data_IF_565742038393
#
_entry.id   IF_565742038393
#
_cell.length_a   1.000
_cell.length_b   1.000
_cell.length_c   1.000
_cell.angle_alpha   90.00
_cell.angle_beta   90.00
_cell.angle_gamma   90.00
#
_symmetry.space_group_name_H-M   'P 1'
#
loop_
_entity.id
_entity.type
_entity.pdbx_description
1 polymer ?
#
# COMPACT_ATOMS: atom_id res chain seq x y z
N UNK A 1 6.86 11.06 -21.58
CA UNK A 1 7.06 9.52 -20.91
C UNK A 1 6.04 8.80 -21.42
N UNK A 2 4.54 9.14 -21.93
CA UNK A 2 3.49 8.64 -21.49
C UNK A 2 2.84 7.50 -22.76
N UNK A 3 3.58 7.03 -23.52
CA UNK A 3 3.41 6.11 -24.82
C UNK A 3 4.46 5.20 -24.82
N UNK A 4 4.78 4.85 -23.99
CA UNK A 4 5.75 3.35 -23.94
C UNK A 4 5.73 2.62 -23.58
N UNK A 5 4.43 2.17 -22.42
CA UNK A 5 3.84 1.12 -21.67
C UNK A 5 2.51 0.59 -22.31
N UNK A 6 2.04 1.77 -23.07
CA UNK A 6 0.16 1.07 -23.19
C UNK A 6 0.38 -0.12 -24.27
N UNK A 7 0.92 -1.00 -24.57
CA UNK A 7 0.96 -2.02 -25.53
C UNK A 7 2.14 -2.91 -25.70
N UNK A 8 2.94 -2.92 -24.33
CA UNK A 8 3.89 -4.32 -24.67
C UNK A 8 3.76 -5.31 -23.67
N UNK A 9 2.86 -5.17 -22.55
CA UNK A 9 2.78 -6.26 -21.14
C UNK A 9 1.16 -6.68 -20.75
N UNK A 10 -0.08 -6.03 -21.96
CA UNK A 10 -1.16 -6.85 -21.54
C UNK A 10 -1.96 -7.89 -22.14
N UNK A 11 -2.08 -8.93 -21.28
CA UNK A 11 -2.51 -9.99 -21.69
C UNK A 11 -1.67 -10.75 -21.80
N UNK A 12 -2.80 -12.52 -21.41
CA UNK A 12 -1.95 -13.80 -21.68
C UNK A 12 -1.22 -13.67 -23.17
N UNK A 13 -0.15 -14.27 -23.20
CA UNK A 13 0.82 -14.73 -24.83
C UNK A 13 1.26 -15.85 -24.87
N UNK A 14 0.75 -16.79 -24.14
CA UNK A 14 1.21 -18.05 -24.01
C UNK A 14 0.35 -18.57 -23.29
N UNK A 15 0.34 -20.22 -22.83
CA UNK A 15 -0.41 -21.41 -22.29
C UNK A 15 -0.20 -21.11 -20.61
N UNK A 16 0.94 -20.55 -20.57
CA UNK A 16 1.32 -20.42 -19.14
C UNK A 16 0.29 -19.47 -18.11
N UNK A 17 0.53 -18.31 -18.93
CA UNK A 17 -0.08 -17.26 -18.77
C UNK A 17 -1.27 -17.27 -18.54
N UNK A 18 -1.80 -17.98 -19.85
CA UNK A 18 -3.40 -18.43 -19.47
C UNK A 18 -4.13 -18.97 -19.00
N UNK A 19 -3.10 -20.15 -18.67
CA UNK A 19 -3.72 -20.69 -17.25
C UNK A 19 -3.57 -20.13 -15.68
N UNK A 20 -2.21 -19.01 -15.52
CA UNK A 20 -2.73 -18.42 -14.43
C UNK A 20 -3.96 -17.17 -14.80
N UNK A 21 -3.93 -16.69 -15.25
CA UNK A 21 -4.98 -15.95 -15.96
C UNK A 21 -6.74 -16.82 -15.29
N UNK A 22 -6.43 -17.95 -16.01
CA UNK A 22 -7.88 -18.53 -16.01
C UNK A 22 -8.09 -19.06 -14.11
N UNK A 23 -6.79 -19.13 -13.54
CA UNK A 23 -7.09 -19.07 -12.18
C UNK A 23 -7.07 -18.53 -11.72
N UNK A 24 -6.99 -16.67 -12.06
CA UNK A 24 -7.67 -15.46 -11.39
C UNK A 24 -8.57 -15.63 -11.46
N UNK A 25 -9.36 -15.82 -12.31
CA UNK A 25 -11.10 -15.59 -13.25
C UNK A 25 -11.46 -16.57 -12.11
N UNK A 26 -11.34 -17.60 -11.72
CA UNK A 26 -11.86 -18.43 -10.93
C UNK A 26 -12.20 -18.19 -9.36
N UNK A 27 -10.96 -17.65 -8.99
CA UNK A 27 -10.78 -16.85 -7.59
C UNK A 27 -11.63 -15.55 -7.41
N UNK A 28 -11.26 -14.57 -8.51
CA UNK A 28 -12.26 -13.63 -8.98
C UNK A 28 -13.47 -13.99 -9.06
N UNK A 29 -13.82 -15.17 -9.82
CA UNK A 29 -15.40 -15.03 -9.28
C UNK A 29 -16.39 -15.72 -8.21
N UNK A 30 -15.75 -16.17 -7.35
CA UNK A 30 -16.05 -16.12 -6.20
C UNK A 30 -16.12 -15.02 -5.70
N UNK A 31 -14.90 -13.96 -5.30
CA UNK A 31 -14.26 -13.29 -4.66
C UNK A 31 -16.14 -12.42 -5.11
N UNK A 32 -15.94 -12.12 -6.48
CA UNK A 32 -17.47 -11.53 -6.69
C UNK A 32 -18.47 -12.13 -6.03
N UNK A 33 -18.79 -13.27 -6.42
CA UNK A 33 -20.26 -13.58 -5.54
C UNK A 33 -20.30 -13.50 -4.29
N UNK A 34 -19.54 -13.53 -3.49
CA UNK A 34 -19.61 -14.04 -1.84
C UNK A 34 -18.82 -12.80 -1.08
N UNK A 35 -18.20 -12.24 -1.66
CA UNK A 35 -17.04 -10.96 -1.02
C UNK A 35 -17.15 -9.56 -1.50
N UNK A 36 -17.99 -9.40 -2.79
CA UNK A 36 -18.02 -7.96 -3.50
C UNK A 36 -17.68 -6.78 -3.06
N UNK A 37 -16.79 -6.29 -2.85
CA UNK A 37 -16.64 -5.01 -2.06
C UNK A 37 -16.28 -5.24 -0.31
N UNK A 38 -16.06 -6.26 -0.11
CA UNK A 38 -15.90 -6.75 1.15
C UNK A 38 -14.16 -6.92 1.43
N UNK A 39 -13.26 -7.06 2.31
CA UNK A 39 -11.82 -6.77 2.17
C UNK A 39 -11.31 -8.13 1.85
N UNK A 40 -12.06 -9.52 2.20
CA UNK A 40 -11.30 -10.82 2.32
C UNK A 40 -12.60 -12.01 1.77
N UNK A 41 -12.32 -12.74 1.02
CA UNK A 41 -12.93 -13.71 0.53
C UNK A 41 -12.32 -14.93 1.54
N UNK A 42 -13.54 -15.95 2.41
CA UNK A 42 -13.03 -17.04 3.15
C UNK A 42 -13.97 -18.19 2.14
N UNK A 43 -13.42 -18.85 0.93
CA UNK A 43 -13.21 -19.49 -0.09
C UNK A 43 -14.47 -20.37 0.42
N UNK A 44 -13.78 -21.40 1.36
CA UNK A 44 -14.51 -22.78 2.15
C UNK A 44 -16.00 -22.39 2.37
N UNK A 45 -15.76 -21.09 2.91
CA UNK A 45 -17.29 -21.44 4.29
C UNK A 45 -17.99 -20.00 3.15
N UNK A 46 -17.87 -19.49 2.09
CA UNK A 46 -18.13 -18.58 1.01
C UNK A 46 -18.74 -17.30 1.79
N UNK A 47 -18.00 -16.81 2.73
CA UNK A 47 -18.49 -15.77 3.19
C UNK A 47 -17.47 -14.34 3.57
N UNK A 48 -17.60 -13.18 3.50
CA UNK A 48 -16.54 -12.15 3.64
C UNK A 48 -15.73 -12.28 5.48
N UNK A 49 -14.85 -12.00 5.00
CA UNK A 49 -13.89 -11.42 5.84
C UNK A 49 -13.92 -9.81 5.56
N UNK A 50 -13.85 -8.92 6.76
CA UNK A 50 -13.89 -7.71 7.28
C UNK A 50 -12.67 -7.15 8.08
N UNK A 51 -11.23 -6.56 7.67
CA UNK A 51 -10.46 -6.10 8.26
C UNK A 51 -10.36 -4.97 8.39
N UNK A 52 -10.28 -4.09 7.40
CA UNK A 52 -10.13 -2.15 7.13
C UNK A 52 -11.36 -1.75 6.58
N UNK A 53 -12.04 -2.18 6.20
CA UNK A 53 -13.52 -1.73 5.27
C UNK A 53 -13.16 -0.97 4.27
N UNK A 54 -12.02 -1.55 3.64
CA UNK A 54 -11.58 -0.77 2.24
C UNK A 54 -11.77 -1.76 0.87
N UNK A 55 -12.50 -2.14 0.98
CA UNK A 55 -12.27 -3.54 -0.40
C UNK A 55 -11.23 -4.15 -0.72
N UNK A 56 -9.86 -4.71 0.51
CA UNK A 56 -8.77 -4.79 0.19
C UNK A 56 -8.66 -5.30 -1.27
N UNK A 57 -9.18 -6.81 -1.24
CA UNK A 57 -8.71 -7.86 -1.98
C UNK A 57 -9.45 -6.94 -3.48
N UNK A 58 -10.08 -5.96 -3.65
CA UNK A 58 -10.15 -5.63 -4.72
C UNK A 58 -9.69 -4.77 -5.58
N UNK A 59 -8.86 -3.92 -4.44
CA UNK A 59 -8.12 -2.58 -4.59
C UNK A 59 -6.92 -3.43 -5.03
N UNK A 60 -6.94 -4.00 -3.99
CA UNK A 60 -5.28 -4.89 -4.51
C UNK A 60 -4.62 -5.99 -5.61
N UNK A 61 -6.33 -6.07 -6.26
CA UNK A 61 -6.19 -6.76 -7.67
C UNK A 61 -6.64 -6.15 -8.75
N UNK A 62 -6.23 -4.89 -8.64
CA UNK A 62 -6.47 -3.72 -9.97
C UNK A 62 -5.92 -3.50 -10.96
N UNK A 63 -4.80 -3.57 -10.72
CA UNK A 63 -3.29 -3.52 -11.34
C UNK A 63 -3.14 -4.76 -12.09
N UNK A 64 -3.43 -6.48 -11.32
CA UNK A 64 -3.19 -7.37 -12.02
C UNK A 64 -4.32 -7.34 -12.99
N UNK A 65 -5.70 -7.26 -12.82
CA UNK A 65 -6.75 -7.50 -13.96
C UNK A 65 -6.19 -6.39 -14.79
N UNK A 66 -5.70 -5.49 -14.76
CA UNK A 66 -5.23 -4.78 -15.95
C UNK A 66 -4.09 -5.13 -16.73
N UNK A 67 -2.82 -5.86 -16.21
CA UNK A 67 -2.16 -6.24 -16.90
C UNK A 67 -2.44 -7.37 -17.30
N UNK A 68 -3.02 -8.43 -17.00
CA UNK A 68 -3.77 -9.73 -16.65
C UNK A 68 -4.96 -9.17 -18.80
N UNK A 69 -4.76 -8.27 -18.66
CA UNK A 69 -6.02 -7.80 -19.40
C UNK A 69 -7.59 -7.89 -19.92
N UNK A 70 -7.35 -8.35 -18.16
CA UNK A 70 -9.19 -8.31 -18.09
C UNK A 70 -9.97 -7.47 -17.78
N UNK A 71 -10.11 -6.53 -19.16
CA UNK A 71 -10.79 -5.42 -19.14
C UNK A 71 -11.74 -4.76 -18.98
N UNK A 72 -12.75 -5.87 -18.58
CA UNK A 72 -13.91 -6.30 -18.13
C UNK A 72 -14.26 -5.77 -16.79
N UNK A 73 -13.48 -6.89 -15.93
CA UNK A 73 -13.78 -7.18 -14.58
C UNK A 73 -12.98 -5.98 -14.02
N UNK A 74 -11.95 -5.55 -14.70
CA UNK A 74 -11.19 -3.96 -13.72
C UNK A 74 -11.72 -2.95 -14.23
N UNK A 75 -12.78 -2.69 -15.01
CA UNK A 75 -13.89 -1.49 -15.32
C UNK A 75 -14.98 -1.78 -13.99
N UNK A 76 -15.34 -2.48 -14.03
CA UNK A 76 -16.33 -3.35 -12.36
C UNK A 76 -16.00 -2.72 -11.49
N UNK A 77 -14.70 -2.70 -11.32
CA UNK A 77 -13.78 -2.93 -10.18
C UNK A 77 -13.40 -1.44 -9.42
N UNK A 78 -13.30 -1.13 -10.99
CA UNK A 78 -12.98 0.71 -10.50
C UNK A 78 -14.16 1.43 -10.25
N UNK A 79 -14.62 1.20 -11.24
CA UNK A 79 -16.64 1.35 -10.84
C UNK A 79 -16.81 1.34 -9.19
N UNK A 80 -16.28 0.46 -8.54
CA UNK A 80 -16.61 0.35 -7.13
C UNK A 80 -15.93 1.36 -6.14
N UNK A 81 -14.62 1.15 -6.70
CA UNK A 81 -14.05 2.12 -6.20
C UNK A 81 -14.24 3.88 -6.25
N UNK A 82 -15.03 4.13 -7.53
CA UNK A 82 -15.53 5.27 -7.56
C UNK A 82 -16.55 5.85 -6.94
N UNK A 83 -17.43 4.66 -6.94
CA UNK A 83 -18.74 5.03 -6.07
C UNK A 83 -19.28 4.48 -5.03
N UNK A 84 -18.64 3.53 -4.74
CA UNK A 84 -18.35 2.72 -3.42
C UNK A 84 -17.46 2.86 -2.07
N UNK A 85 -16.43 3.00 -2.69
CA UNK A 85 -14.87 2.71 -1.40
C UNK A 85 -15.49 4.22 -0.59
N UNK A 86 -15.31 3.86 0.52
CA UNK A 86 -15.40 5.35 1.67
C UNK A 86 -14.33 4.92 2.69
N UNK A 87 -13.34 5.98 2.14
CA UNK A 87 -11.92 6.24 2.89
C UNK A 87 -12.43 6.70 4.33
N UNK A 88 -12.74 8.03 4.59
CA UNK A 88 -13.18 8.72 5.97
C UNK A 88 -14.35 8.02 7.18
N UNK A 89 -13.87 6.73 6.77
CA UNK A 89 -14.74 6.24 8.20
C UNK A 89 -13.92 5.39 9.58
N UNK A 90 -15.01 5.58 9.84
CA UNK A 90 -14.64 5.39 11.60
C UNK A 90 -13.93 4.16 12.16
N UNK A 91 -12.73 3.73 11.51
CA UNK A 91 -12.28 2.82 11.85
C UNK A 91 -10.98 2.65 11.71
N UNK A 92 -10.59 1.63 12.57
CA UNK A 92 -9.05 1.87 13.22
C UNK A 92 -7.89 0.64 11.94
N UNK A 93 -7.09 1.28 10.93
CA UNK A 93 -6.57 0.77 10.48
C UNK A 93 -5.07 0.25 10.58
N UNK A 94 -4.14 -0.28 10.03
CA UNK A 94 -2.88 -0.60 10.24
C UNK A 94 -2.34 0.39 8.99
N UNK A 95 -1.31 1.52 9.33
CA UNK A 95 -0.49 2.05 8.44
C UNK A 95 -0.11 1.28 7.69
N UNK A 96 0.78 0.63 8.17
CA UNK A 96 2.04 -0.46 7.02
C UNK A 96 1.05 -1.28 5.96
N UNK A 97 0.13 -1.99 6.41
CA UNK A 97 -0.66 -2.77 5.35
C UNK A 97 -1.62 -1.54 4.80
N UNK A 98 -2.26 -0.70 5.00
CA UNK A 98 -2.92 -0.16 4.49
C UNK A 98 -2.21 0.88 3.11
N UNK A 99 -1.20 0.96 3.41
CA UNK A 99 0.07 1.79 3.24
C UNK A 99 0.63 0.54 1.26
N UNK A 100 0.97 -0.67 1.74
CA UNK A 100 1.36 -1.42 0.90
C UNK A 100 0.31 -2.09 0.09
N UNK A 101 -0.99 -2.11 0.50
CA UNK A 101 -2.09 -3.08 -0.54
C UNK A 101 -3.02 -2.20 -0.73
N UNK A 102 -3.26 -0.68 -0.17
CA UNK A 102 -4.48 0.43 -0.62
C UNK A 102 -3.56 1.16 -1.46
N UNK A 103 -2.85 1.73 -0.81
CA UNK A 103 -2.38 3.14 -1.75
C UNK A 103 -1.55 2.64 -2.84
N UNK A 104 -0.75 1.34 -2.27
CA UNK A 104 0.19 0.85 -3.39
C UNK A 104 -0.61 0.68 -4.65
N UNK A 105 -1.59 -0.44 -4.56
CA UNK A 105 -2.82 -0.75 -5.47
C UNK A 105 -3.35 0.50 -5.93
N UNK A 106 -3.57 1.76 -5.45
CA UNK A 106 -4.44 2.60 -6.44
C UNK A 106 -3.16 3.51 -7.01
N UNK A 107 -2.08 3.42 -6.82
CA UNK A 107 -0.92 4.09 -7.50
C UNK A 107 -0.61 3.22 -8.50
N UNK A 108 -0.46 2.05 -8.51
CA UNK A 108 -0.01 0.91 -9.60
C UNK A 108 -1.03 1.12 -10.72
N UNK A 109 -1.90 1.19 -10.21
CA UNK A 109 -3.02 1.54 -11.51
C UNK A 109 -3.32 2.50 -11.67
N UNK A 110 -3.42 3.67 -11.24
CA UNK A 110 -2.95 5.04 -11.71
C UNK A 110 -1.94 5.55 -13.09
N UNK A 111 -1.09 4.42 -12.56
CA UNK A 111 0.58 4.67 -13.35
C UNK A 111 0.39 3.51 -14.64
N UNK A 112 -0.39 2.37 -14.59
CA UNK A 112 -0.94 1.14 -15.37
C UNK A 112 -1.70 2.03 -16.39
N UNK A 113 -2.90 2.40 -15.68
CA UNK A 113 -3.96 2.81 -16.74
C UNK A 113 -3.98 3.87 -17.59
N UNK A 114 -3.39 4.74 -17.36
CA UNK A 114 -3.26 6.13 -18.03
C UNK A 114 -4.45 6.78 -17.88
N UNK A 115 -4.33 8.43 -17.97
CA UNK A 115 -5.55 9.26 -17.94
C UNK A 115 -6.13 9.18 -19.28
N UNK A 116 -6.05 7.69 -20.13
CA UNK A 116 -6.92 7.62 -21.48
C UNK A 116 -8.22 7.48 -21.58
N UNK A 117 -8.73 7.62 -20.41
CA UNK A 117 -10.78 7.75 -20.51
C UNK A 117 -11.19 8.11 -20.26
N UNK A 118 -10.68 9.79 -20.20
CA UNK A 118 -11.40 10.79 -19.57
C UNK A 118 -12.36 11.18 -20.64
N UNK A 119 -13.74 10.84 -20.72
CA UNK A 119 -14.79 12.05 -20.87
C UNK A 119 -15.98 12.07 -19.50
N UNK A 120 -15.83 11.33 -18.36
CA UNK A 120 -17.14 11.22 -16.96
C UNK A 120 -16.05 10.92 -16.27
N UNK A 121 -15.61 11.43 -15.19
CA UNK A 121 -15.21 11.83 -13.91
C UNK A 121 -13.69 11.81 -13.85
N UNK A 122 -13.49 12.81 -13.84
CA UNK A 122 -12.01 13.26 -13.39
C UNK A 122 -11.35 11.83 -12.30
N UNK A 123 -10.66 11.53 -12.63
CA UNK A 123 -9.56 10.71 -11.49
C UNK A 123 -10.08 10.03 -10.27
N UNK A 124 -10.72 9.15 -10.18
CA UNK A 124 -11.54 8.37 -9.07
C UNK A 124 -9.65 7.85 -8.78
N UNK A 125 -8.69 7.00 -9.01
CA UNK A 125 -7.42 6.85 -8.83
C UNK A 125 -7.00 7.87 -8.02
N UNK A 126 -6.73 8.82 -8.75
CA UNK A 126 -6.00 10.29 -7.99
C UNK A 126 -6.58 10.64 -7.27
N UNK A 127 -8.13 11.02 -7.07
CA UNK A 127 -8.69 11.30 -5.62
C UNK A 127 -8.64 10.39 -4.31
N UNK A 128 -8.73 8.94 -4.85
CA UNK A 128 -8.44 7.98 -4.00
C UNK A 128 -7.37 8.16 -3.03
N UNK A 129 -6.55 7.92 -3.86
CA UNK A 129 -4.90 7.88 -3.33
C UNK A 129 -4.69 9.02 -2.62
N UNK A 130 -5.28 9.80 -3.15
CA UNK A 130 -5.03 11.90 -2.39
C UNK A 130 -5.89 11.54 -0.84
N UNK A 131 -6.87 11.11 -0.94
CA UNK A 131 -7.74 11.39 0.32
C UNK A 131 -7.21 10.10 0.89
N UNK A 132 -6.71 9.54 0.68
CA UNK A 132 -6.18 7.89 1.50
C UNK A 132 -4.93 8.28 1.98
N UNK A 133 -4.19 9.11 1.33
CA UNK A 133 -2.69 9.61 1.75
C UNK A 133 -3.04 10.34 2.86
N UNK A 134 -3.73 11.72 2.21
CA UNK A 134 -4.03 12.93 3.50
C UNK A 134 -4.42 12.37 4.71
N UNK A 135 -5.31 11.40 4.42
CA UNK A 135 -5.86 10.39 5.58
C UNK A 135 -5.44 9.55 6.50
N UNK A 136 -3.59 9.10 6.22
CA UNK A 136 -2.47 8.66 6.60
C UNK A 136 -1.99 9.59 7.28
N UNK A 137 -1.65 10.96 6.63
CA UNK A 137 -0.38 11.28 7.10
C UNK A 137 -0.61 11.89 8.57
N UNK A 138 -1.94 12.09 9.61
CA UNK A 138 -1.60 12.17 11.26
C UNK A 138 -0.63 11.00 11.74
N UNK A 139 -0.19 9.90 11.30
CA UNK A 139 0.63 8.97 11.75
C UNK A 139 1.54 9.48 11.93
N UNK A 140 1.96 10.41 11.10
CA UNK A 140 3.51 11.18 10.91
C UNK A 140 3.37 12.26 12.25
N UNK A 141 2.90 13.15 12.31
CA UNK A 141 2.63 14.62 13.55
C UNK A 141 3.63 14.53 14.18
N UNK A 142 3.45 13.53 15.60
CA UNK A 142 4.72 13.35 16.74
C UNK A 142 5.90 12.44 15.75
N UNK A 143 7.29 12.80 16.03
CA UNK A 143 8.07 11.54 15.82
C UNK A 143 8.54 11.94 17.46
N UNK A 144 9.10 11.23 18.06
CA UNK A 144 9.47 9.74 17.17
C UNK A 144 8.11 8.82 17.50
N UNK A 145 6.72 9.19 17.68
CA UNK A 145 5.56 8.45 17.43
C UNK A 145 5.52 7.84 16.28
N UNK A 146 6.20 6.67 16.20
CA UNK A 146 5.52 5.86 15.05
C UNK A 146 4.30 4.97 15.00
N UNK A 147 3.36 6.00 15.27
CA UNK A 147 2.28 5.07 15.46
C UNK A 147 1.48 4.22 14.34
N UNK A 148 1.71 2.86 14.70
CA UNK A 148 0.97 1.51 13.85
C UNK A 148 -0.75 1.58 13.35
N UNK A 149 -1.61 2.18 14.42
CA UNK A 149 -2.52 2.32 14.18
C UNK A 149 -3.31 3.70 14.00
N UNK A 150 -4.22 3.82 13.11
CA UNK A 150 -4.83 4.89 12.75
C UNK A 150 -6.22 5.08 12.16
N UNK A 151 -7.11 5.81 13.35
CA UNK A 151 -8.67 6.13 12.60
C UNK A 151 -8.82 7.10 11.73
N UNK A 152 -9.39 6.57 10.03
CA UNK A 152 -9.01 7.31 9.12
C UNK A 152 -10.11 8.44 8.90
N UNK A 153 -11.21 8.59 10.14
CA UNK A 153 -12.44 9.74 9.99
C UNK A 153 -11.81 10.54 11.26
N UNK A 154 -11.13 10.43 12.18
CA UNK A 154 -10.49 11.07 13.30
C UNK A 154 -9.08 11.38 13.10
N UNK A 155 -8.53 11.01 12.62
CA UNK A 155 -7.02 11.44 12.59
C UNK A 155 -6.67 10.57 13.81
N UNK A 156 -7.21 10.00 14.44
CA UNK A 156 -6.21 9.86 15.91
C UNK A 156 -5.31 8.57 15.89
N UNK A 157 -4.16 8.59 15.81
CA UNK A 157 -3.23 7.34 15.75
C UNK A 157 -2.95 7.16 17.21
N UNK A 158 -3.09 5.72 17.03
CA UNK A 158 -3.15 5.01 18.73
C UNK A 158 -1.84 3.47 18.88
N UNK A 159 -1.14 3.94 19.85
CA UNK A 159 -0.06 2.86 19.96
C UNK A 159 -0.73 1.24 20.23
N UNK A 160 -0.24 0.19 19.83
CA UNK A 160 -1.36 -1.29 20.39
C UNK A 160 -1.17 -1.28 21.67
N UNK A 161 -2.29 -1.87 21.58
CA UNK A 161 -2.86 -2.59 23.31
C UNK A 161 -1.76 -3.08 24.65
N UNK A 162 -0.94 -3.61 23.96
CA UNK A 162 -0.05 -4.25 24.55
C UNK A 162 1.27 -3.58 24.47
N UNK A 163 1.72 -2.13 23.76
CA UNK A 163 3.02 -1.66 24.05
C UNK A 163 2.71 -0.55 23.27
N UNK A 164 4.00 0.11 23.18
CA UNK A 164 4.16 1.39 22.42
C UNK A 164 5.27 0.61 21.12
N UNK A 165 5.46 -0.13 21.14
CA UNK A 165 6.60 -0.28 20.18
C UNK A 165 5.80 -0.99 18.71
N UNK A 166 6.24 -0.96 17.72
CA UNK A 166 5.90 -1.06 16.17
C UNK A 166 6.72 -1.70 15.72
N UNK A 167 6.80 -2.58 14.83
CA UNK A 167 7.37 -3.37 14.09
C UNK A 167 8.43 -2.39 13.23
N UNK A 168 9.83 -2.60 12.92
CA UNK A 168 10.47 -1.95 12.13
C UNK A 168 10.30 -1.77 10.65
N UNK A 169 9.81 -3.17 9.92
CA UNK A 169 9.30 -3.56 8.51
C UNK A 169 8.04 -2.42 8.28
N UNK A 170 7.52 -2.25 9.83
CA UNK A 170 5.92 -1.64 9.28
C UNK A 170 6.33 0.15 9.28
N UNK A 171 7.62 0.48 9.85
CA UNK A 171 8.02 1.71 9.47
C UNK A 171 8.39 2.36 8.36
N UNK A 172 9.09 1.44 8.00
CA UNK A 172 10.41 1.77 7.14
C UNK A 172 9.43 0.67 5.26
N UNK A 173 8.22 0.15 5.30
CA UNK A 173 7.92 -0.45 4.70
C UNK A 173 6.75 0.67 3.94
N UNK A 174 7.25 1.49 3.59
CA UNK A 174 6.12 2.70 3.19
C UNK A 174 6.13 4.06 2.46
N UNK A 175 7.78 3.74 2.34
CA UNK A 175 8.62 5.04 1.66
C UNK A 175 8.60 5.02 0.48
N UNK A 176 8.02 4.13 -0.43
CA UNK A 176 8.08 3.80 -1.73
C UNK A 176 6.50 4.70 -2.11
N UNK A 177 5.49 4.01 -1.52
CA UNK A 177 3.89 4.64 -1.96
C UNK A 177 4.07 6.14 -1.38
N UNK A 178 4.45 6.68 -0.39
CA UNK A 178 4.55 8.16 -0.17
C UNK A 178 5.11 8.91 -0.93
N UNK A 179 6.11 8.54 -1.55
CA UNK A 179 7.62 9.25 -2.31
C UNK A 179 6.35 8.94 -3.83
N UNK A 180 6.17 8.27 -3.94
CA UNK A 180 5.59 8.12 -5.44
C UNK A 180 3.70 9.12 -5.22
N UNK A 181 3.38 9.01 -4.05
CA UNK A 181 2.55 9.96 -3.92
C UNK A 181 2.97 11.63 -3.95
N UNK A 182 3.92 12.02 -3.69
CA UNK A 182 4.77 13.29 -3.66
C UNK A 182 4.82 13.31 -5.15
N UNK A 183 5.54 12.54 -5.90
CA UNK A 183 5.67 12.61 -7.45
C UNK A 183 4.53 13.02 -7.97
N UNK A 184 3.82 11.78 -7.91
CA UNK A 184 2.08 12.25 -8.61
C UNK A 184 0.74 13.22 -8.57
N UNK A 185 1.49 14.09 -7.38
CA UNK A 185 0.81 14.97 -6.70
C UNK A 185 1.49 16.29 -6.57
N UNK A 186 2.80 16.35 -6.47
CA UNK A 186 3.62 17.59 -6.75
C UNK A 186 3.80 17.73 -5.27
N UNK A 187 3.31 17.47 -4.34
CA UNK A 187 3.07 17.96 -2.64
C UNK A 187 3.96 17.39 -1.94
N UNK A 188 4.89 17.83 -1.78
CA UNK A 188 6.51 17.32 -0.74
C UNK A 188 5.82 16.74 0.81
N UNK A 189 4.56 17.17 1.29
CA UNK A 189 4.60 16.84 2.56
C UNK A 189 4.31 15.12 2.70
N UNK A 190 4.12 14.30 1.40
CA UNK A 190 4.16 12.72 1.85
C UNK A 190 5.66 12.18 1.82
N UNK A 191 6.94 12.56 1.05
CA UNK A 191 8.01 12.21 0.85
C UNK A 191 8.51 12.68 2.46
N UNK A 192 7.84 14.22 2.81
CA UNK A 192 8.96 15.37 3.85
C UNK A 192 8.73 13.94 5.63
N UNK A 193 6.78 13.33 5.32
CA UNK A 193 6.85 12.38 6.62
C UNK A 193 7.51 10.98 6.23
N UNK A 194 7.54 10.23 5.60
CA UNK A 194 8.23 8.99 5.44
C UNK A 194 10.06 9.48 5.40
N UNK A 195 10.53 10.46 4.94
CA UNK A 195 12.28 10.87 5.00
C UNK A 195 11.96 10.95 6.20
N UNK A 196 11.61 11.38 6.87
CA UNK A 196 11.99 12.33 8.86
C UNK A 196 11.82 10.76 9.41
N UNK A 197 11.43 9.33 9.01
CA UNK A 197 11.33 8.21 9.53
C UNK A 197 12.36 7.54 9.26
N UNK A 198 12.97 7.22 7.62
CA UNK A 198 14.26 6.73 6.90
C UNK A 198 15.30 7.60 7.64
N UNK A 199 15.76 8.98 8.03
CA UNK A 199 16.58 9.61 8.41
C UNK A 199 16.83 8.99 10.13
N UNK A 200 15.89 9.28 10.39
CA UNK A 200 16.14 8.65 11.82
C UNK A 200 16.45 7.47 12.57
N UNK A 201 15.91 6.49 11.67
CA UNK A 201 16.68 4.67 11.41
C UNK A 201 17.78 5.07 11.23
N UNK A 202 18.27 5.43 10.24
CA UNK A 202 19.98 5.68 9.56
C UNK A 202 20.57 6.17 10.98
N UNK A 203 20.56 6.79 11.83
CA UNK A 203 20.99 7.40 12.88
C UNK A 203 21.31 6.48 13.67
N UNK A 204 20.45 5.38 13.72
CA UNK A 204 20.30 4.24 14.88
C UNK A 204 21.23 3.28 14.70
N UNK A 205 22.10 2.94 16.03
CA UNK A 205 22.82 1.80 15.88
C UNK A 205 22.84 0.05 15.58
N UNK A 206 23.35 -0.25 14.85
CA UNK A 206 22.78 -1.20 14.08
C UNK A 206 24.14 -2.56 14.57
N UNK A 207 23.51 -3.35 14.41
CA UNK A 207 24.46 -4.73 14.33
C UNK A 207 25.51 -4.95 12.90
N UNK A 208 26.34 -4.71 12.27
CA UNK A 208 26.98 -4.79 11.05
C UNK A 208 25.53 -4.78 9.96
N UNK A 209 24.82 -3.59 10.19
CA UNK A 209 23.68 -3.56 9.26
C UNK A 209 22.48 -3.96 9.51
N UNK A 210 22.06 -5.23 10.29
CA UNK A 210 21.22 -5.54 11.44
C UNK A 210 20.59 -4.95 12.07
N UNK A 211 19.09 -4.58 11.92
CA UNK A 211 18.51 -4.18 12.39
C UNK A 211 17.13 -5.00 13.65
N UNK A 212 17.03 -4.76 14.88
CA UNK A 212 16.08 -5.70 15.46
C UNK A 212 14.41 -5.61 15.00
N UNK A 213 13.94 -6.40 15.48
CA UNK A 213 12.64 -6.27 14.93
C UNK A 213 11.67 -5.35 15.53
N UNK A 214 11.57 -4.34 16.03
CA UNK A 214 10.93 -3.40 17.13
C UNK A 214 11.88 -2.17 17.23
N UNK A 215 11.27 -1.32 16.82
CA UNK A 215 10.96 0.16 17.14
C UNK A 215 9.93 1.06 18.50
N UNK A 216 10.33 1.40 19.32
CA UNK A 216 9.73 2.35 20.02
C UNK A 216 8.99 3.49 19.71
N UNK A 217 7.64 3.60 19.53
CA UNK A 217 6.91 5.00 18.89
C UNK A 217 6.61 5.90 19.99
N UNK A 218 7.70 5.67 21.25
CA UNK A 218 7.87 6.96 22.08
C UNK A 218 9.14 7.43 22.23
N UNK A 219 10.06 6.69 22.15
CA UNK A 219 11.53 6.93 22.24
C UNK A 219 12.26 6.75 20.84
N UNK A 220 12.12 6.63 19.89
CA UNK A 220 11.81 6.26 18.49
C UNK A 220 13.64 4.94 18.48
N UNK A 221 13.81 4.74 20.12
CA UNK A 221 14.99 3.61 20.15
C UNK A 221 14.41 2.52 19.79
N UNK A 222 15.93 1.46 19.01
CA UNK A 222 15.61 -0.07 18.79
C UNK A 222 15.11 -0.94 19.85
N UNK A 223 14.47 -1.75 19.75
CA UNK A 223 13.90 -2.73 21.00
C UNK A 223 14.86 -3.92 20.96
N UNK A 224 15.01 -4.35 22.07
CA UNK A 224 15.47 -6.05 21.98
C UNK A 224 16.91 -5.86 21.07
N UNK A 225 17.35 -7.23 21.55
CA UNK A 225 18.76 -8.27 20.17
C UNK A 225 17.98 -8.87 19.24
N UNK A 226 16.82 -9.11 18.88
CA UNK A 226 16.71 -10.37 18.10
C UNK A 226 16.59 -10.09 16.93
N UNK A 227 16.94 -10.40 16.03
CA UNK A 227 17.73 -10.30 14.61
C UNK A 227 17.35 -11.17 13.59
N UNK A 228 16.63 -10.89 12.45
CA UNK A 228 16.13 -11.99 11.57
C UNK A 228 15.65 -10.93 10.00
N UNK A 229 15.91 -12.09 9.17
CA UNK A 229 15.24 -11.71 7.70
C UNK A 229 14.02 -11.81 7.60
N UNK A 230 13.30 -12.29 8.32
CA UNK A 230 11.71 -12.86 8.19
C UNK A 230 10.89 -11.62 8.99
N UNK A 231 9.33 -11.93 9.57
CA UNK A 231 8.56 -10.79 10.01
C UNK A 231 8.76 -9.98 10.70
N UNK A 232 8.64 -8.84 10.78
CA UNK A 232 8.95 -7.58 11.08
C UNK A 232 10.19 -6.67 10.70
N UNK A 233 11.32 -7.41 10.10
CA UNK A 233 12.37 -7.33 9.69
C UNK A 233 12.46 -7.29 8.14
N UNK A 234 12.16 -8.22 7.20
CA UNK A 234 12.47 -8.57 6.37
C UNK A 234 12.68 -6.99 5.22
N UNK A 235 10.87 -6.44 5.21
CA UNK A 235 10.91 -5.85 4.13
C UNK A 235 11.37 -4.48 4.48
N UNK A 236 12.39 -4.32 5.68
CA UNK A 236 13.11 -2.90 5.80
C UNK A 236 14.14 -3.15 5.03
N UNK A 237 15.08 -4.01 5.02
CA UNK A 237 16.01 -4.45 4.02
C UNK A 237 15.51 -4.26 2.54
N UNK A 238 14.38 -4.92 1.88
CA UNK A 238 14.25 -4.75 0.34
C UNK A 238 13.40 -3.68 0.22
N UNK A 239 13.31 -2.30 1.29
CA UNK A 239 12.71 -0.97 0.76
C UNK A 239 14.10 -0.43 0.52
N UNK A 240 15.32 -0.25 1.31
CA UNK A 240 16.15 -0.03 1.47
C UNK A 240 16.87 -0.28 0.24
N UNK A 241 17.14 -1.20 -1.09
CA UNK A 241 17.12 -1.46 -1.70
C UNK A 241 16.55 -0.51 -2.91
N UNK A 242 14.73 -0.78 -3.01
CA UNK A 242 13.74 -0.16 -3.79
C UNK A 242 13.95 0.90 -3.78
N UNK A 243 14.16 1.90 -2.55
CA UNK A 243 14.29 3.23 -2.72
C UNK A 243 15.05 4.02 -3.53
N UNK A 244 16.42 3.30 -3.22
CA UNK A 244 17.95 3.69 -3.79
C UNK A 244 17.76 3.68 -5.60
N UNK A 245 17.20 2.51 -6.01
CA UNK A 245 16.45 2.05 -7.63
C UNK A 245 15.61 3.01 -7.86
N UNK A 246 14.32 3.62 -6.70
CA UNK A 246 13.41 4.32 -7.19
C UNK A 246 13.82 6.12 -7.21
N UNK A 247 14.98 6.36 -6.93
CA UNK A 247 15.60 8.33 -6.81
C UNK A 247 17.05 7.72 -7.79
N UNK A 248 16.75 6.99 -8.99
CA UNK A 248 17.51 6.45 -9.70
C UNK A 248 19.35 6.87 -9.26
N UNK A 249 19.28 6.17 -7.70
CA UNK A 249 20.85 5.62 -7.60
C UNK A 249 20.68 7.32 -6.81
N UNK A 250 20.26 7.96 -6.61
CA UNK A 250 20.86 9.28 -5.87
C UNK A 250 20.72 9.47 -4.80
N UNK A 251 20.00 9.20 -4.13
CA UNK A 251 20.03 8.82 -2.87
C UNK A 251 21.19 7.95 -1.55
N UNK A 252 21.21 7.47 -0.78
CA UNK A 252 22.18 7.40 -0.20
C UNK A 252 21.38 6.88 1.14
N UNK A 253 20.69 5.70 0.96
CA UNK A 253 19.28 4.74 1.81
C UNK A 253 20.03 3.96 2.59
#
# INVERSE_FOLDING_TARGET
MSGFLNNLYIGPKNERQQAVVDAFMHAWKAYKEYAWGQDELHPISRKPGTWFNLGLTLVDALDTMYIMGLTKEFKEARNWVANSMVIQQAKDVNLFETTIRVLGGLLSTYHLSGDDDFSTKLDVHRISKIELGDALLPAFIQIPRYLRRLNLKTGKAQPPKWGPDSSVSEVTTIQLEFRDLTFTTGNPKYKDAVDRVSTHLHELQKEDGLVPTFINAKTGEFRGKYYTLGARADSYYEYLLKQWLQTDKSENV
#
